data_IF_406084985239
#
_entry.id   IF_406084985239
#
_cell.length_a   1.000
_cell.length_b   1.000
_cell.length_c   1.000
_cell.angle_alpha   90.00
_cell.angle_beta   90.00
_cell.angle_gamma   90.00
#
_symmetry.space_group_name_H-M   'P 1'
#
loop_
_entity.id
_entity.type
_entity.pdbx_description
1 polymer ?
#
# COMPACT_ATOMS: atom_id res chain seq x y z
N UNK A 1 -26.41 -55.24 -11.78
CA UNK A 1 -26.72 -53.86 -11.18
C UNK A 1 -25.69 -53.71 -10.41
N UNK A 2 -24.41 -52.99 -10.76
CA UNK A 2 -24.26 -51.82 -10.80
C UNK A 2 -24.55 -50.84 -9.52
N UNK A 3 -24.00 -50.68 -8.74
CA UNK A 3 -24.40 -49.78 -7.42
C UNK A 3 -23.11 -48.68 -7.95
N UNK A 4 -23.52 -47.52 -8.75
CA UNK A 4 -22.89 -46.00 -8.14
C UNK A 4 -21.68 -45.61 -7.64
N UNK A 5 -20.41 -45.71 -8.66
CA UNK A 5 -19.68 -44.64 -8.52
C UNK A 5 -20.64 -43.27 -8.11
N UNK A 6 -20.07 -42.87 -7.20
CA UNK A 6 -20.82 -41.39 -6.69
C UNK A 6 -19.49 -40.68 -5.28
N UNK A 7 -18.39 -40.50 -5.60
CA UNK A 7 -17.27 -40.26 -4.94
C UNK A 7 -16.42 -39.30 -5.90
N UNK A 8 -17.30 -38.22 -6.70
CA UNK A 8 -16.13 -37.86 -8.02
C UNK A 8 -16.73 -36.41 -7.84
N UNK A 9 -17.76 -35.83 -6.90
CA UNK A 9 -17.94 -34.24 -7.21
C UNK A 9 -17.99 -33.42 -5.86
N UNK A 10 -16.25 -33.10 -5.57
CA UNK A 10 -16.41 -32.42 -3.65
C UNK A 10 -14.58 -31.83 -4.34
N UNK A 11 -14.21 -31.72 -5.10
CA UNK A 11 -13.34 -30.66 -5.56
C UNK A 11 -13.48 -29.57 -6.46
N UNK A 12 -14.11 -28.94 -6.34
CA UNK A 12 -14.20 -27.66 -7.02
C UNK A 12 -14.42 -26.49 -5.86
N UNK A 13 -13.34 -26.53 -5.43
CA UNK A 13 -12.97 -25.22 -4.02
C UNK A 13 -13.05 -23.76 -5.20
N UNK A 14 -14.16 -23.29 -5.07
CA UNK A 14 -13.32 -21.29 -5.88
C UNK A 14 -11.81 -21.19 -5.59
N UNK A 15 -10.74 -21.25 -6.26
CA UNK A 15 -9.51 -20.98 -6.52
C UNK A 15 -9.72 -19.31 -7.20
N UNK A 16 -10.99 -18.35 -6.62
CA UNK A 16 -11.35 -17.19 -7.47
C UNK A 16 -10.99 -16.25 -6.68
N UNK A 17 -11.56 -16.55 -5.16
CA UNK A 17 -11.62 -15.20 -4.16
C UNK A 17 -10.00 -14.88 -3.77
N UNK A 18 -8.79 -15.41 -4.03
CA UNK A 18 -7.55 -15.22 -3.24
C UNK A 18 -7.00 -13.53 -3.95
N UNK A 19 -7.22 -13.47 -5.49
CA UNK A 19 -6.77 -12.39 -6.26
C UNK A 19 -7.37 -10.96 -5.57
N UNK A 20 -8.72 -10.96 -5.67
CA UNK A 20 -9.44 -9.87 -5.17
C UNK A 20 -9.25 -9.22 -4.28
N UNK A 21 -9.08 -9.60 -3.01
CA UNK A 21 -8.39 -9.24 -1.23
C UNK A 21 -7.52 -8.73 -1.21
N UNK A 22 -6.44 -9.37 -2.41
CA UNK A 22 -5.29 -9.02 -2.12
C UNK A 22 -5.15 -7.56 -3.14
N UNK A 23 -5.58 -7.66 -3.96
CA UNK A 23 -5.68 -6.09 -4.86
C UNK A 23 -6.52 -5.33 -4.34
N UNK A 24 -7.49 -5.46 -3.79
CA UNK A 24 -7.83 -4.51 -2.67
C UNK A 24 -7.24 -3.92 -1.89
N UNK A 25 -6.29 -4.79 -1.55
CA UNK A 25 -5.60 -4.61 0.18
C UNK A 25 -4.52 -3.44 -0.58
N UNK A 26 -3.63 -3.68 -1.57
CA UNK A 26 -2.84 -2.97 -2.06
C UNK A 26 -3.48 -1.62 -2.47
N UNK A 27 -4.80 -1.28 -3.32
CA UNK A 27 -5.45 -0.42 -3.30
C UNK A 27 -5.80 0.89 -1.97
N UNK A 28 -5.79 0.02 -0.91
CA UNK A 28 -6.18 0.44 0.58
C UNK A 28 -4.79 1.49 0.66
N UNK A 29 -3.56 0.32 0.31
CA UNK A 29 -2.37 0.36 1.13
C UNK A 29 -1.68 1.80 0.19
N UNK A 30 -1.88 1.82 -1.22
CA UNK A 30 -1.84 3.17 -1.96
C UNK A 30 -2.67 4.07 -1.78
N UNK A 31 -3.76 4.38 -1.41
CA UNK A 31 -4.21 5.43 -1.14
C UNK A 31 -4.00 5.95 0.21
N UNK A 32 -3.72 4.81 1.25
CA UNK A 32 -2.62 5.56 3.11
C UNK A 32 -1.44 6.28 1.98
N UNK A 33 -0.67 5.83 1.87
CA UNK A 33 0.57 6.38 1.20
C UNK A 33 0.41 7.47 0.24
N UNK A 34 -0.81 7.82 -0.46
CA UNK A 34 -1.05 8.77 -1.11
C UNK A 34 -1.24 9.95 -0.04
N UNK A 35 -1.86 9.36 0.96
CA UNK A 35 -2.94 10.81 1.85
C UNK A 35 -1.67 10.62 2.67
N UNK A 36 -0.46 10.18 2.88
CA UNK A 36 0.60 10.56 3.54
C UNK A 36 1.36 11.59 2.78
N UNK A 37 1.52 11.62 1.44
CA UNK A 37 2.02 12.54 0.77
C UNK A 37 1.44 13.66 0.97
N UNK A 38 -0.07 13.24 0.70
CA UNK A 38 -0.74 15.16 0.87
C UNK A 38 -0.42 15.80 2.18
N UNK A 39 -0.70 15.01 3.41
CA UNK A 39 -0.56 15.82 4.67
C UNK A 39 1.16 16.48 4.70
N UNK A 40 2.01 15.70 4.30
CA UNK A 40 3.39 16.16 4.03
C UNK A 40 3.12 17.39 2.84
N UNK A 41 2.30 17.27 2.13
CA UNK A 41 2.45 18.84 1.38
C UNK A 41 1.57 20.06 1.70
N UNK A 42 0.83 19.36 2.62
CA UNK A 42 -0.18 20.31 3.27
C UNK A 42 0.89 21.35 4.30
N UNK A 43 1.46 20.44 5.15
CA UNK A 43 2.04 20.91 6.19
C UNK A 43 3.20 21.80 5.52
N UNK A 44 3.56 21.52 4.22
CA UNK A 44 4.85 22.70 4.33
C UNK A 44 4.23 23.52 3.23
N UNK A 45 3.39 23.55 2.97
CA UNK A 45 2.06 24.61 2.29
C UNK A 45 1.77 25.32 3.64
N UNK A 46 1.18 25.17 4.30
CA UNK A 46 0.55 26.27 5.70
C UNK A 46 1.52 26.59 6.68
N UNK A 47 2.99 25.64 6.66
CA UNK A 47 3.56 26.37 7.08
C UNK A 47 4.11 27.51 6.59
N UNK A 48 4.91 27.19 5.09
CA UNK A 48 4.81 28.50 4.39
C UNK A 48 4.41 29.46 4.59
N UNK A 49 2.79 29.81 3.98
CA UNK A 49 1.62 30.69 4.03
C UNK A 49 1.82 30.90 5.52
N UNK A 50 1.36 30.55 6.37
CA UNK A 50 1.35 31.14 7.83
C UNK A 50 2.78 31.78 8.86
N UNK A 51 3.86 31.59 7.85
CA UNK A 51 4.75 32.13 8.52
C UNK A 51 5.38 31.55 10.14
N UNK A 52 4.57 30.30 10.72
CA UNK A 52 4.35 30.21 11.94
C UNK A 52 5.48 29.09 12.33
N UNK A 53 5.88 28.52 13.24
CA UNK A 53 7.15 27.08 13.53
C UNK A 53 6.49 25.96 13.28
N UNK A 54 6.21 24.98 12.80
CA UNK A 54 5.99 23.51 12.07
C UNK A 54 5.14 23.49 13.65
N UNK A 55 6.02 23.49 15.03
CA UNK A 55 5.01 22.95 15.68
C UNK A 55 3.83 23.87 16.52
N UNK A 56 3.59 24.71 15.64
CA UNK A 56 2.55 25.62 15.72
C UNK A 56 1.03 25.21 14.14
N UNK A 57 1.59 24.97 13.36
CA UNK A 57 0.63 24.53 12.23
C UNK A 57 0.34 22.89 12.52
N UNK A 58 -1.24 23.51 12.70
CA UNK A 58 -2.30 22.29 12.92
C UNK A 58 -1.96 21.17 11.58
N UNK A 59 -2.02 21.57 10.48
CA UNK A 59 -1.44 20.32 9.48
C UNK A 59 -0.04 19.27 9.46
N UNK A 60 0.37 20.07 10.24
CA UNK A 60 2.07 19.35 10.33
C UNK A 60 1.97 19.03 11.88
N UNK A 61 0.93 18.82 12.81
CA UNK A 61 0.62 18.38 14.06
C UNK A 61 0.03 16.92 13.48
N UNK A 62 -0.67 17.12 12.56
CA UNK A 62 -1.72 16.25 12.41
C UNK A 62 -0.36 15.25 11.47
N UNK A 63 0.14 15.49 10.71
CA UNK A 63 0.93 14.24 9.72
C UNK A 63 2.48 14.52 11.09
N UNK A 64 2.79 14.83 11.88
CA UNK A 64 3.54 13.89 13.23
C UNK A 64 3.17 13.02 13.84
N UNK A 65 1.96 13.45 13.97
CA UNK A 65 1.07 12.21 14.76
C UNK A 65 0.64 10.65 13.64
N UNK A 66 0.46 10.94 12.54
CA UNK A 66 0.21 9.81 11.48
C UNK A 66 1.96 9.16 11.57
N UNK A 67 3.16 9.76 11.35
CA UNK A 67 4.00 9.33 11.45
C UNK A 67 4.61 8.81 12.67
N UNK A 68 4.22 8.94 13.48
CA UNK A 68 4.07 7.93 15.06
C UNK A 68 3.41 6.59 14.64
N UNK A 69 2.06 6.99 14.33
CA UNK A 69 0.99 6.09 14.90
C UNK A 69 1.04 4.73 13.52
N UNK A 70 1.00 5.72 12.39
CA UNK A 70 0.14 4.60 11.52
C UNK A 70 1.65 4.63 10.35
N UNK A 71 2.33 5.00 10.45
CA UNK A 71 3.03 5.21 9.19
C UNK A 71 4.51 4.00 9.65
N UNK A 72 4.91 3.56 10.61
CA UNK A 72 5.41 2.07 10.72
C UNK A 72 4.69 1.08 10.10
N UNK A 73 4.04 1.09 10.35
CA UNK A 73 2.56 0.05 9.80
C UNK A 73 2.67 -0.03 8.46
N UNK A 74 2.70 0.76 7.87
CA UNK A 74 2.40 1.19 6.20
C UNK A 74 3.56 0.85 5.37
N UNK A 75 4.87 1.12 5.99
CA UNK A 75 6.10 0.93 5.68
C UNK A 75 6.50 -0.54 5.93
N UNK A 76 5.94 -1.55 7.16
CA UNK A 76 6.04 -2.63 6.73
C UNK A 76 4.94 -3.58 5.52
N UNK A 77 3.62 -2.71 5.99
CA UNK A 77 3.00 -3.87 5.22
C UNK A 77 3.38 -3.03 3.27
N UNK A 78 3.80 -2.03 2.96
CA UNK A 78 4.50 -1.81 1.89
C UNK A 78 5.65 -3.08 1.32
N UNK A 79 6.44 -3.29 2.39
CA UNK A 79 7.73 -3.88 2.24
C UNK A 79 7.42 -5.46 2.44
N UNK A 80 6.55 -6.11 2.76
CA UNK A 80 5.47 -7.14 2.67
C UNK A 80 4.92 -7.67 1.34
N UNK A 81 4.46 -6.75 0.99
CA UNK A 81 4.00 -6.38 -0.48
C UNK A 81 4.89 -6.98 -1.59
N UNK A 82 5.76 -5.87 -1.03
CA UNK A 82 6.94 -6.08 -2.32
C UNK A 82 7.83 -7.30 -1.83
N UNK A 83 8.22 -7.87 -1.06
CA UNK A 83 8.44 -9.49 -0.88
C UNK A 83 8.04 -10.54 -1.89
N UNK A 84 6.42 -10.67 -1.28
CA UNK A 84 5.42 -11.48 -1.67
C UNK A 84 5.14 -11.30 -2.87
N UNK A 85 4.94 -10.11 -3.94
CA UNK A 85 5.22 -9.68 -5.30
C UNK A 85 6.64 -9.97 -5.96
N UNK A 86 7.41 -9.79 -5.01
CA UNK A 86 8.71 -10.75 -5.90
C UNK A 86 8.57 -11.63 -6.08
N UNK A 87 8.53 -13.17 -5.03
CA UNK A 87 8.17 -14.60 -5.05
C UNK A 87 7.37 -14.66 -5.81
N UNK A 88 6.20 -14.08 -6.17
CA UNK A 88 4.91 -14.70 -6.90
C UNK A 88 6.16 -14.19 -8.41
N UNK A 89 6.67 -13.15 -8.79
CA UNK A 89 7.39 -12.99 -10.10
C UNK A 89 8.28 -14.14 -10.18
N UNK A 90 9.34 -14.58 -9.31
CA UNK A 90 9.64 -16.00 -9.26
C UNK A 90 9.46 -16.66 -10.00
N UNK A 91 7.81 -17.41 -8.92
CA UNK A 91 7.43 -18.52 -9.37
C UNK A 91 6.62 -18.62 -10.59
N UNK A 92 6.06 -17.05 -10.84
CA UNK A 92 4.93 -17.24 -12.08
C UNK A 92 5.67 -16.62 -13.53
N UNK A 93 6.46 -15.79 -12.98
CA UNK A 93 6.93 -14.81 -14.38
C UNK A 93 6.25 -13.12 -14.07
N UNK A 94 6.98 -12.62 -14.79
CA UNK A 94 6.77 -11.17 -15.40
C UNK A 94 5.17 -11.44 -16.50
N UNK A 95 4.96 -12.11 -17.00
CA UNK A 95 3.89 -12.06 -17.96
C UNK A 95 2.38 -12.29 -17.30
N UNK A 96 1.94 -12.41 -15.79
CA UNK A 96 0.88 -12.32 -15.21
C UNK A 96 0.34 -10.78 -15.11
N UNK A 97 -0.63 -10.48 -15.72
CA UNK A 97 -1.69 -9.31 -15.79
C UNK A 97 -1.83 -8.71 -14.22
N UNK A 98 -2.14 -10.02 -13.10
CA UNK A 98 -2.46 -9.54 -12.22
C UNK A 98 -1.17 -9.28 -10.93
N UNK A 99 0.03 -9.69 -11.29
CA UNK A 99 1.40 -9.88 -11.04
C UNK A 99 1.80 -8.02 -11.23
N UNK A 100 1.56 -7.43 -12.31
CA UNK A 100 1.85 -6.42 -13.12
C UNK A 100 1.35 -5.07 -12.38
N UNK A 101 -0.35 -5.28 -12.26
CA UNK A 101 -1.42 -4.72 -11.48
C UNK A 101 -0.77 -4.23 -9.75
N UNK A 102 -0.46 -5.66 -9.30
CA UNK A 102 0.18 -5.70 -7.95
C UNK A 102 1.35 -4.99 -7.70
N UNK A 103 2.37 -5.25 -8.68
CA UNK A 103 4.00 -4.09 -8.81
C UNK A 103 3.77 -2.71 -8.99
N UNK A 104 2.18 -2.41 -9.99
CA UNK A 104 2.01 -0.95 -10.25
C UNK A 104 1.24 -0.44 -8.81
N UNK A 105 0.64 -0.58 -8.33
CA UNK A 105 0.04 -0.15 -6.76
C UNK A 105 1.31 -0.37 -5.74
N UNK A 106 2.23 -1.53 -5.53
CA UNK A 106 3.00 -1.41 -4.79
C UNK A 106 4.55 -0.40 -5.28
N UNK A 107 4.35 0.22 -6.43
CA UNK A 107 5.61 0.93 -6.75
C UNK A 107 5.08 2.30 -6.78
N UNK A 108 3.76 2.53 -6.99
CA UNK A 108 2.92 3.83 -6.37
C UNK A 108 2.81 4.68 -4.98
N UNK A 109 3.13 3.37 -4.17
CA UNK A 109 2.73 3.44 -3.08
C UNK A 109 4.36 3.63 -2.06
N UNK A 110 5.22 3.30 -2.53
CA UNK A 110 6.52 3.30 -2.16
C UNK A 110 6.92 4.88 -3.00
N UNK A 111 6.71 5.19 -4.23
CA UNK A 111 6.82 6.53 -4.54
C UNK A 111 6.23 7.56 -3.51
N UNK A 112 4.85 7.34 -3.42
CA UNK A 112 4.09 8.66 -2.11
C UNK A 112 4.81 8.66 -0.97
N UNK A 113 5.69 7.39 -0.80
CA UNK A 113 5.87 7.39 0.64
C UNK A 113 7.39 7.92 0.53
N UNK A 114 8.16 7.80 -0.44
CA UNK A 114 9.54 8.69 -0.85
C UNK A 114 9.17 10.07 -0.59
N UNK A 115 7.86 10.68 -1.80
CA UNK A 115 7.77 12.20 -1.77
C UNK A 115 8.02 12.51 -0.70
N UNK A 116 6.75 11.78 0.27
CA UNK A 116 6.32 12.38 1.34
C UNK A 116 7.82 12.80 2.48
N UNK A 117 8.66 11.48 2.63
CA UNK A 117 9.96 11.67 3.28
C UNK A 117 10.54 12.70 2.69
N UNK A 118 10.62 12.70 1.85
CA UNK A 118 11.72 14.17 0.64
C UNK A 118 11.43 15.14 1.55
N UNK A 119 9.75 15.38 1.36
CA UNK A 119 9.56 16.65 1.62
C UNK A 119 9.83 17.13 3.47
N UNK A 120 9.15 15.89 4.09
CA UNK A 120 9.82 15.80 5.35
C UNK A 120 11.21 16.55 5.54
N UNK A 121 12.09 15.89 4.93
CA UNK A 121 13.27 16.17 5.35
C UNK A 121 14.05 17.44 4.62
N UNK A 122 12.87 18.29 3.67
CA UNK A 122 13.66 20.03 3.28
C UNK A 122 12.81 21.10 4.70
N UNK A 123 12.30 20.29 5.90
CA UNK A 123 11.42 20.96 6.91
C UNK A 123 12.16 20.68 8.18
N UNK A 124 12.87 19.57 8.34
CA UNK A 124 13.63 19.56 9.48
C UNK A 124 15.05 20.40 8.98
#
# INVERSE_FOLDING_TARGET
MKLNNLFSLLLIFPLSCIGSDEISHLKALDAKASEYRKMSIECVTDAKLSKKPLAEVGTCKLLYQFTIDEYPGLKESIVEAEKDAKLEGVAKGLESPALREKLVLIMSAKSHVSIAGSILNKVR
#
